data_IF_380761218323
#
_entry.id   IF_380761218323
#
_cell.length_a   1.000
_cell.length_b   1.000
_cell.length_c   1.000
_cell.angle_alpha   90.00
_cell.angle_beta   90.00
_cell.angle_gamma   90.00
#
_symmetry.space_group_name_H-M   'P 1'
#
loop_
_entity.id
_entity.type
_entity.pdbx_description
1 polymer ?
#
# COMPACT_ATOMS: atom_id res chain seq x y z
N UNK A 1 -15.71 7.53 -24.92
CA UNK A 1 -15.54 9.42 -24.54
C UNK A 1 -13.77 9.62 -24.74
N UNK A 2 -13.53 10.06 -25.39
CA UNK A 2 -11.50 10.79 -26.02
C UNK A 2 -11.62 11.66 -24.64
N UNK A 3 -10.16 11.81 -24.01
CA UNK A 3 -9.87 13.10 -23.37
C UNK A 3 -9.82 14.18 -24.16
N UNK A 4 -10.30 15.56 -23.81
CA UNK A 4 -10.03 16.80 -23.76
C UNK A 4 -9.23 17.20 -23.46
N UNK A 5 -7.90 17.28 -24.55
CA UNK A 5 -6.89 17.89 -24.26
C UNK A 5 -6.17 19.39 -24.73
N UNK A 6 -6.01 20.13 -24.27
CA UNK A 6 -4.80 21.23 -24.24
C UNK A 6 -3.43 21.02 -24.62
N UNK A 7 -3.10 20.32 -23.57
CA UNK A 7 -1.55 19.68 -23.80
C UNK A 7 -1.35 18.41 -24.14
N UNK A 8 -0.55 18.05 -24.82
CA UNK A 8 -0.25 16.52 -24.38
C UNK A 8 -0.89 15.57 -23.43
N UNK A 9 -0.61 14.57 -23.51
CA UNK A 9 -0.73 14.13 -21.68
C UNK A 9 -0.12 12.80 -21.91
N UNK A 10 0.75 12.49 -21.06
CA UNK A 10 2.18 11.84 -20.89
C UNK A 10 1.27 10.41 -19.86
N UNK A 11 1.19 9.30 -19.95
CA UNK A 11 1.05 8.35 -19.42
C UNK A 11 2.61 7.60 -18.43
N UNK A 12 2.86 7.88 -17.86
CA UNK A 12 3.99 6.65 -17.87
C UNK A 12 4.22 5.52 -16.73
N UNK A 13 5.07 4.79 -16.49
CA UNK A 13 5.42 3.89 -15.37
C UNK A 13 6.77 3.73 -15.02
N UNK A 14 7.08 3.26 -14.54
CA UNK A 14 8.70 2.87 -14.10
C UNK A 14 8.71 1.68 -13.40
N UNK A 15 9.63 1.02 -13.96
CA UNK A 15 10.17 -0.28 -12.65
C UNK A 15 11.61 0.54 -12.40
N UNK A 16 12.33 0.16 -10.98
CA UNK A 16 13.29 0.21 -10.52
C UNK A 16 13.76 -0.53 -10.09
N UNK A 17 15.28 -0.56 -9.06
CA UNK A 17 16.23 -1.38 -8.82
C UNK A 17 15.20 -1.51 -7.40
N UNK A 18 15.01 -0.74 -6.87
CA UNK A 18 14.06 -0.74 -5.78
C UNK A 18 13.17 0.40 -5.19
N UNK A 19 12.72 0.54 -4.17
CA UNK A 19 11.64 1.41 -3.91
C UNK A 19 11.96 2.83 -2.67
N UNK A 20 13.70 2.94 -2.57
CA UNK A 20 13.96 3.94 -2.24
C UNK A 20 14.21 5.07 -3.45
N UNK A 21 13.68 6.12 -3.33
CA UNK A 21 14.02 7.04 -4.44
C UNK A 21 14.96 7.98 -4.36
N UNK A 22 15.60 8.04 -3.24
CA UNK A 22 17.01 9.02 -3.48
C UNK A 22 18.07 8.32 -3.37
N UNK A 23 17.72 6.67 -3.49
CA UNK A 23 18.96 5.69 -3.66
C UNK A 23 18.54 5.21 -4.35
N UNK A 24 17.52 4.36 -5.40
CA UNK A 24 17.52 3.49 -6.33
C UNK A 24 17.69 4.17 -7.92
N UNK A 25 17.41 3.61 -8.71
CA UNK A 25 17.68 3.78 -10.02
C UNK A 25 16.59 3.18 -11.02
N UNK A 26 16.03 3.97 -12.14
CA UNK A 26 15.16 3.37 -13.00
C UNK A 26 15.95 2.15 -13.90
N UNK A 27 15.12 1.20 -13.95
CA UNK A 27 15.66 0.19 -14.88
C UNK A 27 14.72 -0.19 -16.53
N UNK A 28 13.40 0.70 -16.35
CA UNK A 28 12.66 0.58 -17.52
C UNK A 28 11.65 1.76 -16.71
N UNK A 29 11.01 2.80 -18.28
CA UNK A 29 10.35 3.22 -18.51
C UNK A 29 9.46 2.91 -19.96
N UNK A 30 8.39 3.17 -19.34
CA UNK A 30 6.97 3.17 -20.57
C UNK A 30 6.65 4.50 -20.25
N UNK A 31 5.85 4.70 -21.13
CA UNK A 31 5.54 6.42 -21.81
C UNK A 31 4.52 6.16 -22.76
N UNK A 32 2.95 6.69 -22.80
CA UNK A 32 2.44 6.44 -23.60
C UNK A 32 1.76 8.27 -23.96
N UNK A 33 2.30 9.14 -25.02
CA UNK A 33 2.02 10.49 -25.28
C UNK A 33 0.56 10.21 -25.78
N UNK A 34 -0.29 10.68 -25.24
CA UNK A 34 -1.73 11.22 -25.63
C UNK A 34 -1.62 12.47 -26.60
N UNK A 35 -2.40 12.98 -27.92
CA UNK A 35 -1.96 14.37 -28.39
C UNK A 35 -3.46 14.51 -28.31
N UNK A 36 -3.33 15.99 -28.08
CA UNK A 36 -4.59 16.64 -28.73
C UNK A 36 -5.60 16.37 -29.91
N UNK A 37 -4.97 15.75 -30.92
CA UNK A 37 -5.83 15.27 -31.95
C UNK A 37 -6.24 13.77 -31.51
N UNK A 38 -6.23 13.40 -30.30
CA UNK A 38 -6.60 11.54 -30.13
C UNK A 38 -5.62 10.98 -30.75
N UNK A 39 -3.72 11.47 -31.78
CA UNK A 39 -2.98 10.13 -32.15
C UNK A 39 -2.48 10.00 -30.57
N UNK A 40 -1.51 8.72 -30.73
CA UNK A 40 -1.11 8.07 -29.56
C UNK A 40 0.56 7.81 -30.26
N UNK A 41 1.31 7.89 -29.05
CA UNK A 41 2.31 7.44 -29.22
C UNK A 41 3.27 6.58 -27.75
N UNK A 42 3.60 5.83 -28.00
CA UNK A 42 4.01 4.58 -26.90
C UNK A 42 5.58 4.59 -27.44
N UNK A 43 6.24 4.75 -26.01
CA UNK A 43 7.91 4.58 -25.73
C UNK A 43 8.26 3.67 -24.57
N UNK A 44 9.05 2.66 -24.77
CA UNK A 44 9.33 1.65 -24.05
C UNK A 44 10.90 1.54 -23.51
N UNK A 45 11.43 1.39 -22.73
CA UNK A 45 12.50 1.95 -22.28
C UNK A 45 13.75 1.18 -21.21
N UNK A 46 14.10 -0.19 -21.44
CA UNK A 46 15.17 -0.27 -20.77
C UNK A 46 16.41 0.37 -20.19
N UNK A 47 16.87 0.77 -19.58
CA UNK A 47 17.82 1.44 -19.24
C UNK A 47 19.39 0.99 -17.84
N UNK A 48 19.75 1.12 -18.54
CA UNK A 48 21.27 0.83 -17.64
C UNK A 48 21.27 1.33 -16.28
N UNK A 49 20.60 0.87 -14.94
CA UNK A 49 20.78 2.45 -13.55
C UNK A 49 22.43 2.08 -12.93
N UNK A 50 23.08 1.52 -13.34
CA UNK A 50 24.97 1.39 -12.96
C UNK A 50 24.91 1.11 -11.44
N UNK A 51 23.91 0.53 -10.94
CA UNK A 51 24.38 -0.14 -9.64
C UNK A 51 23.04 -1.19 -10.13
N UNK A 52 23.04 -2.43 -9.12
CA UNK A 52 22.62 -3.68 -9.11
C UNK A 52 21.39 -3.16 -8.66
N UNK A 53 20.23 -4.49 -9.84
CA UNK A 53 18.64 -4.38 -8.89
C UNK A 53 18.85 -5.43 -7.59
N UNK A 54 17.90 -5.02 -6.86
CA UNK A 54 17.79 -5.90 -5.47
C UNK A 54 17.05 -6.57 -6.33
N UNK A 55 16.73 -8.09 -5.32
CA UNK A 55 16.72 -9.45 -5.70
C UNK A 55 14.80 -9.16 -5.57
N UNK A 56 14.50 -8.26 -4.36
CA UNK A 56 13.35 -7.76 -4.55
C UNK A 56 12.32 -7.29 -4.92
N UNK A 57 13.35 -6.13 -6.02
CA UNK A 57 12.84 -5.94 -7.08
C UNK A 57 12.67 -6.63 -8.65
N UNK A 58 13.43 -7.13 -8.85
CA UNK A 58 13.50 -8.27 -9.83
C UNK A 58 12.70 -9.40 -9.89
N UNK A 59 12.58 -9.77 -8.46
CA UNK A 59 11.21 -10.83 -8.06
C UNK A 59 9.99 -10.42 -8.29
N UNK A 60 9.56 -8.95 -8.56
CA UNK A 60 8.24 -8.43 -8.33
C UNK A 60 8.41 -7.99 -10.44
N UNK A 61 9.11 -7.08 -11.36
CA UNK A 61 9.36 -6.91 -12.21
C UNK A 61 9.87 -8.06 -13.75
N UNK A 62 10.82 -8.90 -12.76
CA UNK A 62 11.52 -9.81 -13.39
C UNK A 62 12.72 -9.37 -14.58
N UNK A 63 13.17 -8.24 -14.33
CA UNK A 63 14.84 -7.77 -15.25
C UNK A 63 15.67 -7.91 -14.20
N UNK A 64 16.65 -8.20 -14.73
CA UNK A 64 17.52 -8.53 -14.62
C UNK A 64 18.75 -8.03 -14.44
N UNK A 65 20.08 -7.68 -14.01
CA UNK A 65 21.48 -6.82 -14.50
C UNK A 65 21.90 -7.43 -15.92
N UNK A 66 21.54 -8.02 -16.33
CA UNK A 66 22.11 -8.81 -17.51
C UNK A 66 21.28 -8.74 -18.92
N UNK A 67 20.30 -8.24 -18.31
CA UNK A 67 18.92 -7.55 -18.95
C UNK A 67 19.53 -6.33 -19.58
N UNK A 68 19.56 -5.46 -18.87
CA UNK A 68 20.09 -3.80 -18.75
C UNK A 68 21.39 -3.67 -19.02
N UNK A 69 22.31 -4.23 -18.98
CA UNK A 69 23.56 -4.35 -18.89
C UNK A 69 24.28 -3.29 -20.54
N UNK A 70 23.67 -3.73 -21.11
CA UNK A 70 24.07 -3.28 -22.30
C UNK A 70 23.27 -1.93 -22.50
N UNK A 71 21.78 -1.45 -22.11
CA UNK A 71 21.37 -0.23 -21.76
C UNK A 71 21.63 1.18 -22.21
N UNK A 72 21.18 1.78 -22.98
CA UNK A 72 21.95 3.22 -22.39
C UNK A 72 21.23 3.85 -21.02
N UNK A 73 22.33 4.18 -20.17
CA UNK A 73 22.37 4.75 -18.81
C UNK A 73 20.92 5.89 -19.01
N UNK A 74 20.38 6.50 -18.16
CA UNK A 74 19.67 7.59 -17.92
C UNK A 74 20.18 8.57 -18.45
N UNK A 75 21.21 8.95 -18.12
CA UNK A 75 22.43 10.03 -18.04
C UNK A 75 22.58 10.28 -19.96
N UNK A 76 22.44 9.19 -20.56
CA UNK A 76 22.79 9.40 -22.07
C UNK A 76 21.21 9.46 -22.61
N UNK A 77 19.99 9.24 -22.00
CA UNK A 77 18.58 9.37 -23.06
C UNK A 77 17.91 10.67 -22.24
N UNK A 78 18.35 11.12 -21.60
CA UNK A 78 18.15 12.48 -20.65
C UNK A 78 17.29 13.68 -21.41
N UNK A 79 18.64 14.13 -21.79
CA UNK A 79 18.31 15.52 -22.85
C UNK A 79 16.87 14.85 -23.98
N UNK A 80 17.12 13.64 -24.63
CA UNK A 80 16.13 13.16 -25.47
C UNK A 80 14.68 13.04 -25.03
N UNK A 81 14.29 12.44 -23.79
CA UNK A 81 13.57 12.14 -23.20
C UNK A 81 12.74 13.28 -22.49
N UNK A 82 13.76 14.66 -21.75
CA UNK A 82 13.59 15.89 -21.35
C UNK A 82 12.40 16.16 -22.46
N UNK A 83 13.40 16.62 -23.99
CA UNK A 83 12.99 17.34 -25.32
C UNK A 83 11.71 16.39 -25.63
N UNK A 84 11.60 15.24 -25.72
CA UNK A 84 9.60 14.32 -25.87
C UNK A 84 9.20 14.97 -25.07
N UNK A 85 9.31 15.12 -23.85
CA UNK A 85 8.15 15.34 -22.49
C UNK A 85 7.98 16.61 -22.63
N UNK A 86 8.69 18.09 -23.03
CA UNK A 86 8.34 19.46 -23.33
C UNK A 86 6.79 19.76 -23.61
N UNK A 87 6.12 20.31 -22.91
CA UNK A 87 4.94 20.86 -23.24
C UNK A 87 4.25 19.58 -22.70
N UNK A 88 4.15 18.66 -22.42
CA UNK A 88 3.23 17.67 -21.79
C UNK A 88 3.00 17.78 -20.55
N UNK A 89 1.10 17.76 -20.02
CA UNK A 89 0.99 16.99 -19.01
C UNK A 89 1.10 15.79 -18.33
N UNK A 90 1.37 15.03 -17.35
CA UNK A 90 1.45 14.18 -16.65
C UNK A 90 0.41 13.13 -16.37
N UNK A 91 0.81 11.92 -16.46
CA UNK A 91 -0.68 10.93 -15.68
C UNK A 91 0.09 9.71 -15.44
N UNK A 92 -0.38 8.88 -14.67
CA UNK A 92 -0.31 7.63 -14.14
C UNK A 92 -0.69 7.17 -12.42
N UNK A 93 -0.98 5.77 -12.27
CA UNK A 93 -1.49 5.30 -11.47
C UNK A 93 -0.68 5.26 -10.09
N UNK A 94 -0.53 6.30 -9.10
CA UNK A 94 -0.07 6.07 -8.09
C UNK A 94 1.46 7.16 -8.33
N UNK A 95 1.64 7.52 -9.49
CA UNK A 95 2.87 8.05 -9.91
C UNK A 95 3.36 9.65 -9.14
N UNK A 96 2.26 10.21 -8.56
CA UNK A 96 2.74 11.41 -7.85
C UNK A 96 3.29 10.94 -6.55
N UNK A 97 3.35 9.56 -5.56
CA UNK A 97 4.11 9.01 -4.95
C UNK A 97 5.17 8.81 -5.21
N UNK A 98 6.12 7.98 -6.30
CA UNK A 98 7.02 7.35 -6.80
C UNK A 98 7.47 7.64 -7.72
N UNK A 99 6.95 7.50 -9.00
CA UNK A 99 6.92 7.75 -10.82
C UNK A 99 8.00 8.92 -10.45
N UNK A 100 7.28 10.01 -10.53
CA UNK A 100 7.38 11.41 -10.86
C UNK A 100 8.69 12.05 -9.86
N UNK A 101 8.75 11.06 -8.22
CA UNK A 101 10.25 11.96 -7.57
C UNK A 101 11.25 10.87 -7.93
N UNK A 102 11.11 9.59 -8.72
CA UNK A 102 12.24 8.76 -9.26
C UNK A 102 12.76 9.06 -10.77
N UNK A 103 12.06 9.92 -11.58
CA UNK A 103 11.96 10.42 -12.28
C UNK A 103 13.18 12.05 -12.32
N UNK A 104 12.46 12.41 -11.72
CA UNK A 104 12.32 14.12 -10.87
C UNK A 104 14.21 13.55 -10.34
N UNK A 105 14.68 12.90 -9.59
CA UNK A 105 16.32 12.58 -9.28
C UNK A 105 16.76 12.15 -10.31
N UNK A 106 16.35 11.13 -11.41
CA UNK A 106 17.25 10.53 -12.20
C UNK A 106 17.50 11.76 -13.30
N UNK A 107 16.52 12.74 -13.43
CA UNK A 107 17.06 14.25 -14.03
C UNK A 107 18.11 14.93 -13.68
N UNK A 108 17.50 14.88 -12.36
CA UNK A 108 18.83 15.68 -11.44
C UNK A 108 20.45 14.92 -11.30
N UNK A 109 20.08 13.58 -11.23
CA UNK A 109 21.78 12.73 -11.48
C UNK A 109 22.07 13.33 -12.86
N UNK A 110 21.42 12.94 -13.73
CA UNK A 110 22.44 13.85 -15.43
C UNK A 110 22.23 14.78 -15.83
N UNK A 111 22.09 15.76 -15.05
CA UNK A 111 22.07 17.42 -14.76
C UNK A 111 21.22 17.83 -16.22
N UNK A 112 20.56 17.51 -16.13
CA UNK A 112 19.68 17.66 -16.89
C UNK A 112 18.06 18.30 -16.33
N UNK A 113 17.56 19.61 -16.30
CA UNK A 113 16.75 20.48 -16.05
C UNK A 113 15.21 20.18 -16.70
N UNK A 114 14.47 19.38 -15.66
CA UNK A 114 13.39 19.42 -15.81
C UNK A 114 12.23 19.32 -14.39
N UNK A 115 11.61 20.12 -14.42
CA UNK A 115 10.45 20.55 -13.33
C UNK A 115 9.19 20.44 -14.01
N UNK A 116 8.67 19.24 -12.88
CA UNK A 116 7.19 18.78 -13.41
C UNK A 116 6.52 20.03 -12.58
N UNK A 117 6.95 20.06 -11.86
CA UNK A 117 5.71 21.26 -10.74
C UNK A 117 5.27 22.24 -11.25
N UNK A 118 5.86 22.49 -13.03
CA UNK A 118 5.32 23.59 -14.16
C UNK A 118 4.25 23.01 -15.03
N UNK A 119 3.90 22.16 -14.61
CA UNK A 119 2.47 20.94 -15.72
C UNK A 119 1.90 20.20 -14.57
N UNK A 120 0.67 20.17 -15.51
CA UNK A 120 -0.32 19.59 -14.46
C UNK A 120 -0.16 17.40 -14.23
N UNK A 121 -0.71 17.26 -13.07
CA UNK A 121 -0.06 15.86 -12.99
C UNK A 121 -1.89 15.54 -12.95
N UNK A 122 -1.94 14.74 -13.12
CA UNK A 122 -3.30 13.33 -13.16
C UNK A 122 -3.07 12.02 -12.55
N UNK A 123 -3.49 12.01 -11.15
CA UNK A 123 -3.36 10.77 -10.69
C UNK A 123 -4.30 9.76 -10.64
N UNK A 124 -4.19 9.22 -11.25
CA UNK A 124 -5.64 8.08 -11.60
C UNK A 124 -6.17 7.24 -10.29
N UNK A 125 -4.85 6.83 -9.61
CA UNK A 125 -4.78 5.96 -7.88
C UNK A 125 -6.29 7.09 -7.46
N UNK A 126 -5.65 8.18 -7.08
CA UNK A 126 -6.21 9.34 -6.51
C UNK A 126 -7.87 9.60 -6.86
N UNK A 127 -7.81 9.40 -8.17
CA UNK A 127 -9.00 9.63 -8.82
C UNK A 127 -10.19 8.26 -7.89
N UNK A 128 -9.36 7.44 -8.43
CA UNK A 128 -9.99 5.39 -7.77
C UNK A 128 -10.36 5.94 -6.75
N UNK A 129 -9.57 6.47 -5.82
CA UNK A 129 -9.46 6.12 -4.14
C UNK A 129 -10.76 7.10 -3.93
N UNK A 130 -10.99 8.69 -4.55
CA UNK A 130 -11.98 9.59 -4.06
C UNK A 130 -12.98 9.18 -4.61
N UNK A 131 -13.47 8.66 -5.71
CA UNK A 131 -14.84 7.94 -6.39
C UNK A 131 -15.27 6.59 -5.89
N UNK A 132 -14.02 5.49 -5.29
CA UNK A 132 -14.79 4.22 -4.95
C UNK A 132 -14.17 4.27 -3.29
N UNK A 133 -14.93 4.63 -2.69
CA UNK A 133 -14.98 4.97 -1.06
C UNK A 133 -14.51 3.57 -0.33
N UNK A 134 -13.51 3.26 0.62
CA UNK A 134 -14.11 2.92 1.46
C UNK A 134 -15.05 2.93 3.25
N UNK A 135 -16.01 3.41 2.65
CA UNK A 135 -17.13 3.77 3.86
C UNK A 135 -18.59 3.11 3.72
N UNK A 136 -18.78 3.08 4.77
CA UNK A 136 -20.45 2.13 5.16
C UNK A 136 -21.02 2.46 4.07
N UNK A 137 -21.20 3.87 4.02
CA UNK A 137 -22.53 4.83 2.66
C UNK A 137 -21.58 4.07 1.52
N UNK A 138 -20.65 4.08 1.25
CA UNK A 138 -20.39 3.70 -0.43
C UNK A 138 -20.19 2.22 -0.57
N UNK A 139 -20.30 1.27 0.90
CA UNK A 139 -20.51 0.30 0.94
C UNK A 139 -22.06 -0.42 0.61
N UNK A 140 -23.20 0.06 1.46
CA UNK A 140 -24.49 -0.21 1.21
C UNK A 140 -25.05 0.71 -0.06
N UNK A 141 -24.53 1.55 -1.05
CA UNK A 141 -24.45 1.82 -2.01
C UNK A 141 -24.43 1.11 -2.94
N UNK A 142 -23.41 0.46 -2.66
CA UNK A 142 -22.42 -0.38 -3.89
C UNK A 142 -23.33 -2.06 -3.92
N UNK A 143 -23.37 -2.25 -2.45
CA UNK A 143 -24.47 -3.42 -2.33
C UNK A 143 -25.73 -3.39 -2.26
N UNK A 144 -26.60 -2.64 -1.90
CA UNK A 144 -28.29 -2.65 -1.47
C UNK A 144 -28.14 -1.58 -2.81
N UNK A 145 -27.53 -1.05 -3.18
CA UNK A 145 -27.99 0.01 -4.26
C UNK A 145 -29.25 1.18 -3.23
N UNK A 146 -28.80 1.53 -2.33
CA UNK A 146 -29.41 2.71 -1.17
C UNK A 146 -28.51 4.11 -0.98
N UNK A 147 -29.20 4.95 -0.76
CA UNK A 147 -28.46 5.86 0.46
C UNK A 147 -28.43 5.93 1.83
N UNK A 148 -27.51 5.94 2.49
CA UNK A 148 -27.46 6.03 3.81
C UNK A 148 -27.97 7.36 4.74
N UNK A 149 -29.11 7.06 4.83
CA UNK A 149 -29.79 8.26 5.76
C UNK A 149 -29.46 8.23 7.29
N UNK A 150 -29.02 9.58 7.60
CA UNK A 150 -29.26 9.58 9.32
C UNK A 150 -27.94 8.87 9.22
N UNK A 151 -26.64 9.12 8.80
CA UNK A 151 -25.41 8.75 8.70
C UNK A 151 -24.92 9.06 10.16
N UNK A 152 -24.05 8.39 10.73
CA UNK A 152 -23.67 8.51 11.99
C UNK A 152 -24.51 7.93 13.29
N UNK A 153 -25.74 7.74 13.16
CA UNK A 153 -26.48 6.74 13.76
C UNK A 153 -26.22 5.75 13.98
N UNK A 154 -26.02 5.37 15.14
CA UNK A 154 -25.79 3.50 15.57
C UNK A 154 -26.80 2.87 15.25
N UNK A 155 -27.90 3.27 15.20
CA UNK A 155 -29.23 2.54 14.44
C UNK A 155 -28.67 2.18 12.98
N UNK A 156 -29.01 2.98 12.47
CA UNK A 156 -28.38 3.52 10.95
C UNK A 156 -27.75 2.55 10.58
N UNK A 157 -26.25 2.82 10.90
CA UNK A 157 -25.22 1.96 10.72
C UNK A 157 -25.77 0.20 11.19
N UNK A 158 -25.66 0.63 12.06
CA UNK A 158 -26.07 -0.99 12.38
C UNK A 158 -27.15 -2.15 11.48
N UNK A 159 -28.37 -1.16 10.97
CA UNK A 159 -29.08 -1.55 10.24
C UNK A 159 -28.55 -1.82 8.52
N UNK A 160 -27.83 -0.64 8.32
CA UNK A 160 -27.23 -0.83 6.89
C UNK A 160 -26.13 -1.93 6.94
N UNK A 161 -25.39 -1.77 7.90
CA UNK A 161 -24.20 -3.24 7.92
C UNK A 161 -24.94 -4.75 7.77
N UNK A 162 -26.13 -4.68 8.68
CA UNK A 162 -26.75 -6.16 8.33
C UNK A 162 -27.49 -5.88 6.83
N UNK A 163 -27.87 -5.08 6.40
CA UNK A 163 -28.36 -5.82 4.84
C UNK A 163 -26.97 -5.49 3.88
N UNK A 164 -25.92 -5.18 4.07
CA UNK A 164 -24.58 -5.19 3.41
C UNK A 164 -24.44 -6.48 3.94
N UNK A 165 -24.43 -7.24 4.80
CA UNK A 165 -24.32 -8.93 4.98
C UNK A 165 -24.66 -9.74 4.26
N UNK A 166 -26.21 -8.99 4.55
CA UNK A 166 -27.08 -9.72 3.16
C UNK A 166 -27.34 -9.77 1.77
N UNK A 167 -26.59 -8.48 1.08
CA UNK A 167 -26.43 -8.42 -0.46
C UNK A 167 -24.92 -8.99 -0.52
N UNK A 168 -24.12 -9.33 1.00
CA UNK A 168 -22.51 -9.97 0.22
C UNK A 168 -22.91 -11.39 -0.18
N UNK A 169 -24.14 -12.16 0.77
CA UNK A 169 -24.14 -13.68 0.73
C UNK A 169 -24.95 -13.68 -0.40
N UNK A 170 -25.40 -13.01 -0.98
CA UNK A 170 -26.51 -13.00 -2.23
C UNK A 170 -25.53 -13.18 -3.23
N UNK A 171 -24.49 -12.00 -3.65
CA UNK A 171 -23.67 -11.67 -4.46
C UNK A 171 -22.45 -12.63 -4.55
N UNK A 172 -21.92 -12.99 -3.43
CA UNK A 172 -21.24 -14.27 -3.58
C UNK A 172 -20.90 -15.74 -3.08
N UNK A 173 -22.39 -16.09 -3.52
CA UNK A 173 -22.76 -17.33 -2.96
C UNK A 173 -22.05 -18.32 -3.07
N UNK A 174 -21.23 -18.57 -3.98
CA UNK A 174 -20.24 -19.47 -4.68
C UNK A 174 -19.02 -19.49 -3.97
N UNK A 175 -18.69 -18.28 -3.65
CA UNK A 175 -17.21 -18.12 -2.19
C UNK A 175 -17.53 -18.22 -0.88
N UNK A 176 -19.16 -17.38 -0.55
CA UNK A 176 -19.13 -17.17 1.37
C UNK A 176 -20.65 -18.37 1.55
N UNK A 177 -20.39 -18.90 2.78
CA UNK A 177 -20.87 -19.60 2.87
C UNK A 177 -22.17 -19.30 3.79
N UNK A 178 -23.46 -19.40 3.87
CA UNK A 178 -24.27 -18.17 5.42
C UNK A 178 -24.05 -19.07 6.21
N UNK A 179 -23.40 -19.31 6.95
CA UNK A 179 -22.87 -19.33 8.28
C UNK A 179 -22.02 -19.02 8.61
N UNK A 180 -22.18 -18.39 9.93
CA UNK A 180 -21.44 -17.09 10.88
C UNK A 180 -20.11 -17.62 11.16
N UNK A 181 -19.94 -19.40 11.60
CA UNK A 181 -18.42 -19.88 12.10
C UNK A 181 -17.66 -19.50 10.66
N UNK A 182 -18.49 -20.21 9.68
CA UNK A 182 -17.34 -19.58 8.13
C UNK A 182 -16.87 -17.98 7.96
N UNK A 183 -18.20 -17.43 7.93
CA UNK A 183 -17.94 -15.98 7.96
C UNK A 183 -17.60 -14.95 8.56
N UNK A 184 -16.69 -15.59 10.36
CA UNK A 184 -16.29 -15.27 11.38
C UNK A 184 -14.75 -15.24 10.63
N UNK A 185 -14.62 -16.78 10.45
CA UNK A 185 -13.27 -17.55 9.89
C UNK A 185 -12.72 -16.42 8.28
N UNK A 186 -13.54 -16.72 7.33
CA UNK A 186 -13.28 -15.95 6.72
C UNK A 186 -13.34 -14.26 6.18
N UNK A 187 -13.45 -13.39 7.55
CA UNK A 187 -13.66 -12.29 7.92
C UNK A 187 -11.84 -11.51 8.83
N UNK A 188 -11.65 -12.99 9.26
CA UNK A 188 -10.51 -12.59 10.25
C UNK A 188 -9.08 -12.10 9.99
N UNK A 189 -8.82 -11.15 9.81
CA UNK A 189 -7.49 -10.51 9.51
C UNK A 189 -6.03 -10.68 9.98
N UNK A 190 -5.97 -11.60 11.77
CA UNK A 190 -5.03 -11.93 12.34
C UNK A 190 -5.71 -12.62 13.46
N UNK A 191 -4.78 -14.19 14.21
CA UNK A 191 -5.64 -14.22 15.53
C UNK A 191 -5.11 -13.20 16.90
N UNK A 192 -5.92 -12.20 16.65
CA UNK A 192 -6.05 -11.35 18.12
C UNK A 192 -6.15 -12.27 19.52
N UNK A 193 -5.12 -11.63 20.71
CA UNK A 193 -5.50 -12.36 21.70
C UNK A 193 -6.15 -11.00 22.71
N UNK A 194 -5.93 -10.27 22.05
CA UNK A 194 -6.77 -8.81 22.69
C UNK A 194 -7.75 -7.79 21.56
N UNK A 195 -9.18 -7.69 21.95
CA UNK A 195 -9.98 -6.87 21.08
C UNK A 195 -8.88 -5.97 20.49
N UNK A 196 -8.55 -5.16 20.84
CA UNK A 196 -6.94 -4.07 20.65
C UNK A 196 -6.21 -4.52 19.29
N UNK A 197 -5.93 -5.81 19.10
CA UNK A 197 -5.15 -6.31 17.98
C UNK A 197 -3.74 -6.05 18.55
N UNK A 198 -3.35 -5.81 19.59
CA UNK A 198 -1.86 -5.27 20.34
C UNK A 198 -1.15 -6.35 20.18
N UNK A 199 -1.79 -7.95 20.41
CA UNK A 199 -1.02 -9.09 20.88
C UNK A 199 -1.76 -9.91 19.85
N UNK A 200 -1.07 -10.52 19.03
CA UNK A 200 -1.65 -11.46 18.14
C UNK A 200 -1.02 -12.99 18.66
N UNK A 201 -1.11 -14.10 17.87
CA UNK A 201 -0.69 -15.10 17.51
C UNK A 201 0.60 -15.22 16.72
N UNK A 202 1.19 -15.65 16.11
CA UNK A 202 2.28 -16.01 15.71
C UNK A 202 1.73 -17.11 14.99
N UNK A 203 2.73 -17.37 13.57
CA UNK A 203 2.30 -18.76 12.84
C UNK A 203 2.48 -20.48 13.74
N UNK A 204 3.42 -20.23 14.87
CA UNK A 204 3.37 -20.79 15.85
C UNK A 204 2.76 -21.38 16.96
N UNK A 205 1.76 -20.38 16.76
CA UNK A 205 0.74 -19.65 18.34
C UNK A 205 1.73 -19.24 19.51
N UNK A 206 2.41 -18.42 19.25
CA UNK A 206 3.12 -17.80 20.23
C UNK A 206 2.58 -16.01 20.11
N UNK A 207 2.22 -16.26 21.09
CA UNK A 207 1.66 -14.71 21.80
C UNK A 207 3.04 -13.48 20.89
N UNK A 208 2.66 -12.55 20.39
CA UNK A 208 3.81 -11.67 19.58
C UNK A 208 3.21 -10.37 20.20
N UNK A 209 4.04 -9.33 19.77
CA UNK A 209 3.64 -7.69 20.23
C UNK A 209 3.14 -7.31 18.56
N UNK A 210 2.28 -6.50 18.10
CA UNK A 210 1.94 -6.09 17.35
C UNK A 210 2.27 -4.55 16.75
N UNK A 211 2.47 -4.33 17.82
CA UNK A 211 2.75 -2.78 17.30
C UNK A 211 4.11 -2.06 18.02
N UNK A 212 4.32 -0.80 17.36
CA UNK A 212 5.73 -0.25 18.48
C UNK A 212 6.65 -0.64 18.10
N UNK A 213 7.89 -0.45 18.80
CA UNK A 213 9.57 -0.70 18.83
C UNK A 213 9.48 -2.46 18.58
N UNK A 214 8.88 -3.26 19.21
CA UNK A 214 8.50 -4.80 19.50
C UNK A 214 8.01 -5.08 18.38
N UNK A 215 7.10 -4.50 17.68
CA UNK A 215 6.47 -5.70 16.75
C UNK A 215 7.04 -7.02 16.39
N UNK A 216 6.71 -7.86 15.78
CA UNK A 216 7.03 -9.34 15.85
C UNK A 216 7.15 -9.90 17.12
N UNK A 217 8.04 -9.24 18.09
CA UNK A 217 8.65 -10.32 19.01
C UNK A 217 7.96 -10.60 20.47
N UNK A 218 8.31 -12.05 20.75
CA UNK A 218 7.17 -12.77 21.43
C UNK A 218 7.30 -11.92 23.11
N UNK A 219 5.70 -11.77 23.46
CA UNK A 219 5.46 -11.00 24.49
C UNK A 219 6.53 -11.55 25.83
N UNK A 220 6.61 -12.69 25.44
CA UNK A 220 8.05 -13.14 26.67
C UNK A 220 9.54 -12.85 26.73
N UNK A 221 9.65 -12.68 25.03
CA UNK A 221 11.33 -11.98 25.22
C UNK A 221 11.06 -10.36 25.23
N UNK A 222 10.24 -9.78 25.25
CA UNK A 222 10.17 -8.57 25.55
C UNK A 222 10.19 -8.44 27.09
N UNK A 223 9.36 -9.54 27.99
CA UNK A 223 9.32 -8.96 29.39
C UNK A 223 11.09 -9.16 29.83
N UNK A 224 11.57 -10.25 29.14
CA UNK A 224 13.06 -11.01 29.22
C UNK A 224 14.06 -9.97 29.32
N UNK A 225 13.71 -8.96 28.21
CA UNK A 225 14.88 -7.92 27.92
C UNK A 225 14.42 -6.25 28.05
N UNK A 226 13.12 -5.99 28.49
CA UNK A 226 12.41 -5.05 28.45
C UNK A 226 11.87 -4.71 29.68
N UNK A 227 12.21 -4.90 30.73
CA UNK A 227 11.84 -5.26 32.59
C UNK A 227 11.03 -4.23 32.92
N UNK A 228 10.43 -3.03 32.47
CA UNK A 228 10.05 -1.84 32.16
C UNK A 228 8.59 -2.12 31.70
N UNK A 229 8.57 -2.53 30.16
CA UNK A 229 8.02 -2.61 29.32
C UNK A 229 6.29 -2.92 29.85
N UNK A 230 6.25 -4.08 30.79
CA UNK A 230 5.09 -4.32 31.20
C UNK A 230 4.47 -3.26 32.29
N UNK A 231 5.16 -2.31 33.21
CA UNK A 231 4.39 -1.98 33.79
C UNK A 231 4.57 -0.34 32.70
N UNK A 232 5.14 0.12 31.81
CA UNK A 232 4.64 0.94 30.52
C UNK A 232 3.27 0.36 30.29
N UNK A 233 3.00 -0.52 30.11
CA UNK A 233 1.75 -1.03 29.12
C UNK A 233 0.43 -1.00 30.25
N UNK A 234 1.24 -0.92 31.37
CA UNK A 234 -0.30 -1.29 32.85
C UNK A 234 -0.47 0.26 33.01
N UNK A 235 0.49 1.65 32.38
CA UNK A 235 -0.10 2.80 33.26
C UNK A 235 -0.06 3.60 31.77
N UNK A 236 0.04 3.07 30.72
CA UNK A 236 0.09 3.53 29.28
C UNK A 236 -1.65 3.70 28.72
N UNK A 237 -1.70 4.38 27.95
CA UNK A 237 -3.40 4.75 27.66
C UNK A 237 -3.56 3.60 26.29
N UNK A 238 -3.40 2.16 27.17
CA UNK A 238 -3.85 1.19 26.42
C UNK A 238 -5.63 0.64 27.13
N UNK A 239 -6.08 -0.35 25.99
CA UNK A 239 -7.61 -0.92 26.73
C UNK A 239 -7.25 -1.53 27.84
N UNK A 240 -8.33 -1.93 28.86
CA UNK A 240 -8.79 -2.67 29.79
C UNK A 240 -8.41 -4.30 29.44
N UNK A 241 -8.91 -4.81 28.36
CA UNK A 241 -9.02 -6.00 28.07
C UNK A 241 -7.40 -6.33 27.10
N UNK A 242 -6.74 -5.23 26.64
CA UNK A 242 -5.14 -5.53 26.17
C UNK A 242 -4.33 -5.70 27.48
N UNK A 243 -4.67 -4.62 28.66
CA UNK A 243 -3.78 -4.59 30.16
C UNK A 243 -4.05 -6.12 30.69
N UNK A 244 -5.56 -7.05 30.59
CA UNK A 244 -5.84 -8.14 31.39
C UNK A 244 -4.90 -9.30 30.34
N UNK A 245 -4.97 -9.35 29.34
CA UNK A 245 -3.85 -9.93 29.02
C UNK A 245 -3.01 -10.35 28.78
N UNK A 246 -2.12 -9.06 28.85
CA UNK A 246 -0.90 -8.68 29.26
C UNK A 246 -1.16 -9.24 30.49
N UNK A 247 -1.23 -8.86 31.53
CA UNK A 247 -1.39 -9.61 32.86
C UNK A 247 -1.49 -10.81 33.15
N UNK A 248 -2.50 -11.58 31.72
CA UNK A 248 -2.61 -13.06 32.14
C UNK A 248 -1.34 -13.80 31.63
N UNK A 249 -0.87 -13.39 30.50
CA UNK A 249 0.88 -14.01 30.08
C UNK A 249 1.78 -13.78 30.73
N UNK A 250 2.23 -12.43 31.64
CA UNK A 250 2.64 -12.40 32.37
C UNK A 250 2.94 -13.36 33.58
N UNK A 251 1.60 -13.51 34.14
CA UNK A 251 1.67 -14.47 35.25
C UNK A 251 1.44 -16.14 34.54
N UNK A 252 1.07 -16.08 33.71
CA UNK A 252 1.57 -17.59 32.87
C UNK A 252 2.75 -18.18 32.35
N UNK A 253 4.00 -16.66 32.30
CA UNK A 253 5.34 -16.69 32.23
C UNK A 253 5.90 -17.13 33.39
N UNK A 254 5.58 -16.32 34.07
CA UNK A 254 6.55 -16.20 36.35
C UNK A 254 6.12 -17.83 36.55
N UNK A 255 4.85 -18.51 36.26
CA UNK A 255 4.22 -19.59 36.72
C UNK A 255 5.21 -20.88 36.19
N UNK A 256 5.46 -20.63 34.97
CA UNK A 256 6.08 -21.45 34.22
C UNK A 256 7.63 -21.92 34.42
N UNK A 257 8.03 -20.40 35.13
CA UNK A 257 9.33 -20.36 35.48
C UNK A 257 9.69 -20.94 36.46
N UNK A 258 9.00 -21.22 37.43
CA UNK A 258 9.18 -21.57 39.02
C UNK A 258 8.92 -23.25 38.89
N UNK A 259 8.78 -23.91 38.05
CA UNK A 259 8.53 -25.36 37.33
C UNK A 259 9.76 -26.28 36.71
N UNK A 260 10.64 -25.09 36.42
CA UNK A 260 12.54 -25.60 36.02
C UNK A 260 13.36 -25.20 37.09
#
# INVERSE_FOLDING_TARGET
>A
MKLNLKNPLLFFDIESTGLNVATDRIVELSALKVMPNGDQEIKTRRINPTIPISPEAQSIHGISNEDVANCPTFKEVAKSLATWMSGCDFSGYNATKFDIPMLAEEFLRAGVSFDFRKRRVVDVQNIFHKLEQRTLSAAYKFYCSKELENAHSAEADTVATFEILEAQLDRYKDILENDVKFLADFSTKSKSLDYAGRIILDDNDVPIINFGKHKGRSVESVFRSDAGYYSWMMNGEFTLDTKQVITELKIKFESSSKLL
#
